data_IF_463897759351
#
_entry.id   IF_463897759351
#
_cell.length_a   1.000
_cell.length_b   1.000
_cell.length_c   1.000
_cell.angle_alpha   90.00
_cell.angle_beta   90.00
_cell.angle_gamma   90.00
#
_symmetry.space_group_name_H-M   'P 1'
#
loop_
_entity.id
_entity.type
_entity.pdbx_description
1 polymer ?
#
# COMPACT_ATOMS: atom_id res chain seq x y z
N UNK A 1 13.13 -4.18 -27.12
CA UNK A 1 11.77 -4.40 -26.49
C UNK A 1 12.10 -5.55 -25.30
N UNK A 2 11.10 -5.93 -25.24
CA UNK A 2 10.74 -6.87 -24.61
C UNK A 2 10.52 -7.20 -23.38
N UNK A 3 10.99 -7.57 -22.21
CA UNK A 3 10.88 -7.68 -20.92
C UNK A 3 10.51 -6.79 -20.21
N UNK A 4 11.26 -5.35 -20.71
CA UNK A 4 11.15 -4.21 -20.06
C UNK A 4 9.99 -3.35 -20.32
N UNK A 5 9.67 -3.32 -21.45
CA UNK A 5 8.50 -2.61 -22.04
C UNK A 5 7.18 -3.05 -20.96
N UNK A 6 6.96 -4.79 -20.82
CA UNK A 6 5.92 -5.54 -20.54
C UNK A 6 5.91 -5.14 -18.97
N UNK A 7 7.29 -4.98 -18.04
CA UNK A 7 6.58 -4.85 -16.88
C UNK A 7 6.32 -3.35 -16.28
N UNK A 8 6.92 -2.46 -16.55
CA UNK A 8 6.27 -1.38 -17.04
C UNK A 8 5.10 -1.15 -16.64
N UNK A 9 4.03 -1.94 -17.79
CA UNK A 9 2.90 -1.64 -17.55
C UNK A 9 2.28 -2.65 -16.87
N UNK A 10 2.39 -3.43 -15.95
CA UNK A 10 1.92 -4.30 -15.09
C UNK A 10 1.76 -3.81 -13.58
N UNK A 11 0.57 -4.01 -12.94
CA UNK A 11 0.17 -3.92 -11.75
C UNK A 11 0.15 -5.00 -10.93
N UNK A 12 0.17 -4.58 -9.43
CA UNK A 12 -0.78 -6.01 -8.44
C UNK A 12 -1.87 -5.55 -8.04
N UNK A 13 -2.97 -5.75 -8.24
CA UNK A 13 -4.03 -5.59 -8.00
C UNK A 13 -4.87 -5.94 -6.48
N UNK A 14 -5.45 -5.35 -5.47
CA UNK A 14 -6.14 -5.61 -4.13
C UNK A 14 -7.39 -5.05 -4.07
N UNK A 15 -7.50 -5.45 -3.01
CA UNK A 15 -8.56 -5.13 -2.89
C UNK A 15 -8.89 -4.41 -1.18
N UNK A 16 -9.68 -2.96 -1.25
CA UNK A 16 -9.67 -2.23 -0.06
C UNK A 16 -11.18 -1.83 -0.02
N UNK A 17 -11.89 -2.31 1.09
CA UNK A 17 -13.36 -1.68 0.90
C UNK A 17 -14.00 -2.65 -0.46
N UNK A 18 -14.83 -1.42 -0.85
CA UNK A 18 -15.28 -2.26 -2.25
C UNK A 18 -14.85 -1.64 -3.38
N UNK A 19 -13.81 -1.26 -3.52
CA UNK A 19 -12.99 -0.69 -4.26
C UNK A 19 -11.60 -1.82 -4.64
N UNK A 20 -11.30 -2.08 -6.09
CA UNK A 20 -9.84 -2.88 -6.26
C UNK A 20 -8.37 -1.41 -6.70
N UNK A 21 -7.23 -1.54 -5.97
CA UNK A 21 -6.61 -0.82 -6.11
C UNK A 21 -5.66 -1.63 -7.03
N UNK A 22 -4.74 -0.50 -8.04
CA UNK A 22 -3.77 -1.04 -8.14
C UNK A 22 -2.14 -0.82 -8.45
N UNK A 23 -1.32 -1.29 -7.85
CA UNK A 23 -0.08 -0.69 -7.57
C UNK A 23 1.56 -0.98 -8.50
N UNK A 24 1.77 -0.20 -8.94
CA UNK A 24 3.09 -0.71 -9.64
C UNK A 24 3.94 -1.77 -9.14
N UNK A 25 4.07 -3.23 -10.42
CA UNK A 25 4.91 -3.97 -9.59
C UNK A 25 6.12 -3.30 -9.37
N UNK A 26 6.98 -2.30 -10.22
CA UNK A 26 8.21 -1.89 -9.54
C UNK A 26 8.33 -1.63 -7.78
N UNK A 27 7.31 -1.29 -7.54
CA UNK A 27 7.24 -1.22 -6.05
C UNK A 27 7.62 -2.09 -5.13
N UNK A 28 6.93 -3.37 -5.79
CA UNK A 28 6.75 -3.96 -4.82
C UNK A 28 7.69 -5.14 -4.96
N UNK A 29 8.29 -5.61 -3.80
CA UNK A 29 9.65 -6.58 -3.40
C UNK A 29 8.78 -7.64 -2.92
N UNK A 30 7.61 -7.95 -1.68
CA UNK A 30 7.37 -9.24 -2.00
C UNK A 30 6.01 -9.43 -1.27
N UNK A 31 5.25 -10.03 -1.56
CA UNK A 31 3.96 -10.24 -0.79
C UNK A 31 3.82 -11.32 -0.32
N UNK A 32 3.58 -10.94 1.25
CA UNK A 32 3.60 -12.37 2.42
C UNK A 32 2.23 -12.42 2.87
N UNK A 33 2.01 -13.43 3.71
CA UNK A 33 0.92 -13.43 4.31
C UNK A 33 0.41 -12.47 5.85
N UNK A 34 -0.52 -13.03 5.99
CA UNK A 34 -0.60 -11.94 6.77
C UNK A 34 0.40 -12.46 8.43
N UNK A 35 1.18 -11.75 8.89
CA UNK A 35 1.97 -12.49 10.30
C UNK A 35 1.92 -11.08 11.37
N UNK A 36 2.11 -12.04 12.63
CA UNK A 36 1.74 -11.08 13.75
C UNK A 36 2.56 -10.02 14.14
N UNK A 37 2.33 -8.38 14.69
CA UNK A 37 2.87 -7.90 14.40
C UNK A 37 2.39 -7.37 16.26
N UNK A 38 3.62 -6.02 15.81
CA UNK A 38 4.51 -5.74 17.01
C UNK A 38 4.07 -4.26 16.99
N UNK A 39 3.36 -3.78 18.05
CA UNK A 39 2.17 -2.73 17.98
C UNK A 39 3.75 -1.46 18.84
N UNK A 40 3.21 0.01 18.27
CA UNK A 40 3.94 0.75 18.30
C UNK A 40 3.11 1.75 19.07
N UNK A 41 3.67 1.55 20.88
CA UNK A 41 2.85 2.77 21.10
C UNK A 41 2.84 4.39 20.72
N UNK A 42 1.72 4.78 21.33
CA UNK A 42 0.94 5.94 20.89
C UNK A 42 1.54 6.33 19.72
N UNK A 43 1.47 5.61 18.32
CA UNK A 43 1.15 5.50 17.05
C UNK A 43 -0.04 6.37 16.51
N UNK A 44 -0.25 6.81 15.40
CA UNK A 44 -1.39 6.61 14.94
C UNK A 44 -2.03 6.08 14.21
N UNK A 45 -3.25 5.63 14.15
CA UNK A 45 -4.57 3.99 14.38
C UNK A 45 -4.08 3.67 13.17
N UNK A 46 -3.90 3.95 11.73
CA UNK A 46 -3.26 3.25 10.54
C UNK A 46 -1.90 2.66 10.79
N UNK A 47 -1.15 3.00 11.85
CA UNK A 47 0.11 2.49 11.67
C UNK A 47 -0.04 1.17 12.44
N UNK A 48 -0.18 -0.03 12.32
CA UNK A 48 -0.02 -1.28 13.13
C UNK A 48 0.95 -1.38 13.73
N UNK A 49 2.08 -1.17 13.39
CA UNK A 49 3.36 -1.61 14.20
C UNK A 49 4.29 -2.09 13.52
N UNK A 50 4.99 -3.40 13.53
CA UNK A 50 6.29 -3.35 12.68
C UNK A 50 6.35 -4.94 13.32
N UNK A 51 6.71 -5.74 11.87
CA UNK A 51 7.21 -7.05 11.76
C UNK A 51 8.41 -7.34 11.41
N UNK A 52 8.91 -8.71 11.79
CA UNK A 52 10.24 -9.00 11.67
C UNK A 52 10.45 -10.04 10.34
N UNK A 53 10.53 -9.63 9.31
CA UNK A 53 10.86 -10.25 8.13
C UNK A 53 12.35 -10.83 7.56
N UNK A 54 12.69 -11.94 8.13
CA UNK A 54 13.92 -12.39 7.72
C UNK A 54 15.02 -11.45 8.49
N UNK A 55 14.58 -10.77 9.62
CA UNK A 55 15.98 -10.52 10.17
C UNK A 55 15.80 -9.02 10.33
N UNK A 56 14.58 -8.29 9.11
CA UNK A 56 14.62 -7.11 9.00
C UNK A 56 13.51 -6.71 9.63
N UNK A 57 13.47 -5.25 10.53
CA UNK A 57 12.29 -5.05 10.92
C UNK A 57 11.52 -3.99 9.95
N UNK A 58 10.25 -3.95 9.89
CA UNK A 58 9.96 -3.13 9.06
C UNK A 58 8.37 -2.81 9.55
N UNK A 59 8.18 -1.36 9.34
CA UNK A 59 7.11 -0.73 9.94
C UNK A 59 5.21 -1.45 8.66
N UNK A 60 4.63 -1.43 9.25
CA UNK A 60 3.22 -2.07 8.94
C UNK A 60 1.97 -0.76 8.96
N UNK A 61 1.58 -0.72 7.66
CA UNK A 61 0.55 -0.18 7.92
C UNK A 61 -0.87 -0.78 7.01
N UNK A 62 -1.97 -0.44 7.91
CA UNK A 62 -3.45 -0.63 7.39
C UNK A 62 -4.07 0.37 6.28
N UNK A 63 -4.19 -0.11 5.13
CA UNK A 63 -4.74 0.51 3.99
C UNK A 63 -5.95 1.00 4.25
N UNK A 64 -6.82 -0.06 4.70
CA UNK A 64 -8.05 0.07 5.48
C UNK A 64 -8.23 1.58 6.24
N UNK A 65 -7.08 1.72 7.32
CA UNK A 65 -7.71 2.21 8.09
C UNK A 65 -6.94 4.08 7.80
N UNK A 66 -5.67 3.47 7.19
CA UNK A 66 -5.43 5.25 6.27
C UNK A 66 -6.39 5.35 5.17
N UNK A 67 -7.35 4.74 4.71
CA UNK A 67 -8.23 5.83 3.73
C UNK A 67 -9.15 5.61 4.53
N UNK A 68 -9.68 5.85 5.70
CA UNK A 68 -10.60 6.11 6.79
C UNK A 68 -11.81 5.25 6.17
N UNK A 69 -11.64 3.78 5.52
CA UNK A 69 -13.04 2.89 5.43
C UNK A 69 -13.12 2.17 7.05
N UNK A 70 -14.12 1.06 7.36
CA UNK A 70 -13.79 0.97 8.71
C UNK A 70 -13.42 -0.37 8.48
N UNK A 71 -12.68 -0.53 9.50
CA UNK A 71 -11.67 -1.63 10.14
C UNK A 71 -12.19 -2.78 10.31
N UNK A 72 -11.45 -3.88 9.81
CA UNK A 72 -12.18 -5.01 9.35
C UNK A 72 -11.04 -5.77 10.08
N UNK A 73 -11.64 -7.13 11.01
CA UNK A 73 -10.97 -8.17 10.88
C UNK A 73 -9.68 -8.76 10.09
N UNK A 74 -8.41 -8.88 10.57
CA UNK A 74 -8.07 -9.75 9.50
C UNK A 74 -8.09 -10.99 9.72
N UNK A 75 -7.76 -12.12 8.31
CA UNK A 75 -8.13 -13.31 8.27
C UNK A 75 -7.56 -14.13 7.80
N UNK A 76 -7.17 -15.44 6.75
CA UNK A 76 -6.60 -15.94 6.07
C UNK A 76 -6.65 -15.68 4.60
N UNK A 77 -6.92 -14.19 3.87
CA UNK A 77 -6.97 -13.88 2.92
C UNK A 77 -6.09 -12.60 3.24
N UNK A 78 -6.00 -12.16 4.22
CA UNK A 78 -4.98 -10.56 4.36
C UNK A 78 -3.73 -10.98 4.39
N UNK A 79 -3.10 -10.22 3.44
CA UNK A 79 -1.69 -9.94 3.05
C UNK A 79 -1.10 -8.62 3.08
N UNK A 80 0.51 -8.79 3.55
CA UNK A 80 1.44 -7.50 3.32
C UNK A 80 1.84 -7.46 2.50
N UNK A 81 2.01 -6.31 1.27
CA UNK A 81 2.76 -6.30 0.29
C UNK A 81 3.47 -5.00 0.87
N UNK A 82 4.82 -6.19 0.46
CA UNK A 82 6.28 -5.06 1.23
C UNK A 82 6.45 -4.18 0.19
N UNK A 83 6.64 -2.74 0.31
CA UNK A 83 7.36 -2.09 -0.97
C UNK A 83 7.98 -1.05 -0.38
N UNK A 84 8.60 -0.43 -1.63
CA UNK A 84 9.36 0.65 -1.29
C UNK A 84 8.66 2.30 -0.99
N UNK A 85 8.71 2.99 -0.27
CA UNK A 85 8.29 4.38 -0.15
C UNK A 85 9.66 4.99 0.20
N UNK A 86 9.68 6.47 -0.84
CA UNK A 86 10.74 7.21 -0.55
C UNK A 86 12.29 6.33 0.25
N UNK A 87 12.76 5.59 -0.16
CA UNK A 87 14.19 4.55 0.23
C UNK A 87 13.40 4.19 1.35
N UNK A 88 12.23 3.78 1.85
CA UNK A 88 11.53 3.16 3.16
C UNK A 88 10.85 1.91 2.52
N UNK A 89 11.70 0.65 3.64
CA UNK A 89 10.71 -0.40 3.48
C UNK A 89 9.45 -0.79 4.10
N UNK A 90 7.98 -0.54 3.88
CA UNK A 90 6.72 -0.55 4.44
C UNK A 90 6.01 -1.42 4.08
N UNK A 91 5.42 -2.46 4.42
CA UNK A 91 4.27 -3.32 4.60
C UNK A 91 2.74 -2.49 4.48
N UNK A 92 1.86 -3.04 3.60
CA UNK A 92 0.30 -2.28 3.50
C UNK A 92 -0.25 -3.57 3.53
N UNK A 93 -0.95 -3.60 4.90
CA UNK A 93 -1.94 -4.39 5.30
C UNK A 93 -3.10 -4.45 4.05
N UNK A 94 -3.56 -5.24 3.23
CA UNK A 94 -4.58 -5.37 2.37
C UNK A 94 -5.38 -6.51 2.60
N UNK A 95 -7.21 -6.17 2.52
CA UNK A 95 -7.93 -7.58 2.81
C UNK A 95 -7.64 -8.41 2.30
N UNK A 96 -7.38 -8.27 0.72
CA UNK A 96 -6.31 -9.76 -0.33
C UNK A 96 -6.04 -9.09 -1.30
N UNK A 97 -4.87 -9.87 -1.92
CA UNK A 97 -4.59 -9.30 -2.93
C UNK A 97 -5.37 -10.20 -4.33
N UNK A 98 -5.66 -9.46 -5.22
CA UNK A 98 -6.43 -10.49 -6.16
C UNK A 98 -5.59 -11.33 -7.49
N UNK A 99 -5.11 -10.11 -8.17
CA UNK A 99 -3.79 -10.92 -9.55
C UNK A 99 -3.44 -9.88 -9.81
N UNK A 100 -2.07 -9.92 -11.12
CA UNK A 100 -1.19 -9.18 -11.52
C UNK A 100 -2.07 -8.72 -12.76
N UNK A 101 -2.03 -7.22 -13.69
CA UNK A 101 -2.53 -7.12 -14.64
C UNK A 101 -1.89 -6.12 -15.41
N UNK A 102 -1.98 -5.72 -16.15
CA UNK A 102 -1.71 -5.11 -17.09
C UNK A 102 -1.99 -3.62 -17.79
N UNK A 103 -1.71 -2.76 -17.43
CA UNK A 103 -2.32 -1.67 -18.08
C UNK A 103 -1.81 -0.53 -18.28
N UNK A 104 -2.02 -0.36 -19.91
CA UNK A 104 -1.82 0.25 -21.18
C UNK A 104 -1.70 1.67 -20.67
N UNK A 105 -0.95 2.34 -20.88
CA UNK A 105 -0.48 4.37 -20.81
C UNK A 105 -1.88 4.61 -21.08
N UNK A 106 -2.47 4.40 -22.16
CA UNK A 106 -3.73 4.88 -23.12
C UNK A 106 -4.97 4.57 -22.24
N UNK A 107 -5.21 3.38 -21.74
CA UNK A 107 -5.95 3.17 -20.57
C UNK A 107 -6.19 3.85 -19.27
N UNK A 108 -5.30 4.61 -19.06
CA UNK A 108 -5.40 5.25 -17.97
C UNK A 108 -5.87 6.54 -17.61
N UNK A 109 -6.89 6.85 -16.88
CA UNK A 109 -7.46 8.27 -17.16
C UNK A 109 -7.03 9.19 -15.58
N UNK A 110 -7.30 10.17 -16.12
CA UNK A 110 -7.03 11.19 -14.69
C UNK A 110 -7.96 10.54 -13.88
N UNK A 111 -7.58 10.91 -12.29
CA UNK A 111 -7.88 10.25 -11.18
C UNK A 111 -9.03 11.63 -10.99
N UNK A 112 -10.19 10.56 -10.04
CA UNK A 112 -11.60 11.60 -9.99
C UNK A 112 -11.01 12.80 -9.07
N UNK A 113 -11.77 13.43 -9.55
CA UNK A 113 -11.77 15.25 -8.95
C UNK A 113 -12.78 15.83 -8.19
N UNK A 114 -12.31 16.35 -7.45
CA UNK A 114 -13.13 16.73 -6.29
C UNK A 114 -14.35 18.14 -7.15
N UNK A 115 -14.47 17.90 -8.11
CA UNK A 115 -14.62 19.45 -8.77
C UNK A 115 -16.05 19.63 -8.77
N UNK A 116 -17.19 18.54 -8.99
CA UNK A 116 -18.71 19.21 -8.93
C UNK A 116 -19.06 19.11 -8.02
N UNK A 117 -18.62 19.53 -6.86
CA UNK A 117 -19.63 19.42 -5.56
C UNK A 117 -19.62 18.84 -4.11
N UNK A 118 -19.13 17.52 -4.48
CA UNK A 118 -19.10 16.20 -4.19
C UNK A 118 -17.75 16.25 -3.36
N UNK A 119 -18.04 15.43 -1.88
CA UNK A 119 -16.89 16.00 -0.99
C UNK A 119 -15.99 14.37 -1.63
N UNK A 120 -14.85 14.74 -1.26
CA UNK A 120 -13.68 13.75 -1.91
C UNK A 120 -13.54 12.75 -0.85
N UNK A 121 -13.62 11.64 -1.53
CA UNK A 121 -13.59 10.31 -1.17
C UNK A 121 -12.00 10.46 -0.23
N UNK A 122 -11.61 10.28 0.74
CA UNK A 122 -10.16 10.08 1.48
C UNK A 122 -9.01 8.99 0.63
N UNK A 123 -9.47 7.99 0.32
CA UNK A 123 -8.45 7.51 -1.01
C UNK A 123 -8.59 8.13 -2.05
N UNK A 124 -9.02 8.91 -2.43
CA UNK A 124 -8.60 9.78 -3.81
C UNK A 124 -7.43 10.37 -3.74
N UNK A 125 -7.72 10.81 -2.61
CA UNK A 125 -5.79 11.53 -1.94
C UNK A 125 -4.55 10.36 -2.47
N UNK A 126 -4.96 9.42 -2.09
CA UNK A 126 -3.62 8.28 -2.60
C UNK A 126 -3.65 8.37 -4.20
N UNK A 127 -4.64 8.12 -5.05
CA UNK A 127 -4.97 7.65 -6.16
C UNK A 127 -4.30 8.55 -7.39
N UNK A 128 -3.57 8.25 -7.91
CA UNK A 128 -2.81 9.23 -9.31
C UNK A 128 -3.79 8.66 -10.51
N UNK A 129 -4.47 7.94 -10.55
CA UNK A 129 -5.15 7.44 -11.99
C UNK A 129 -6.48 6.13 -11.46
N UNK A 130 -7.31 6.22 -12.77
CA UNK A 130 -8.03 5.58 -12.63
C UNK A 130 -7.61 4.22 -14.24
N UNK A 131 -7.44 2.99 -14.25
CA UNK A 131 -7.00 1.97 -14.74
C UNK A 131 -8.38 1.64 -15.10
N UNK A 132 -8.56 1.11 -16.65
CA UNK A 132 -9.01 0.38 -17.46
C UNK A 132 -8.78 -0.95 -17.47
N UNK A 133 -9.41 -2.07 -17.18
CA UNK A 133 -9.31 -3.59 -17.53
C UNK A 133 -10.26 -4.14 -17.54
N UNK A 134 -10.09 -4.51 -19.31
CA UNK A 134 -11.69 -5.07 -19.55
C UNK A 134 -12.64 -4.47 -19.18
N UNK A 135 -14.08 -4.80 -18.38
CA UNK A 135 -14.74 -3.46 -18.25
C UNK A 135 -14.89 -3.24 -16.88
N UNK A 136 -14.12 -3.60 -16.01
CA UNK A 136 -13.45 -3.07 -14.77
C UNK A 136 -12.50 -2.30 -14.62
N UNK A 137 -12.31 -1.15 -13.38
CA UNK A 137 -12.05 0.04 -13.00
C UNK A 137 -11.20 -0.18 -11.95
N UNK A 138 -9.81 -0.12 -11.77
CA UNK A 138 -8.77 0.14 -10.88
C UNK A 138 -8.13 1.11 -10.81
N UNK A 139 -8.45 1.86 -9.20
CA UNK A 139 -7.44 3.20 -9.16
C UNK A 139 -6.55 2.84 -8.68
N UNK A 140 -5.75 3.58 -9.21
CA UNK A 140 -3.97 3.62 -9.15
C UNK A 140 -3.56 4.30 -8.19
N UNK A 141 -2.68 3.12 -7.48
CA UNK A 141 -1.89 4.24 -5.96
C UNK A 141 -0.97 4.79 -6.02
N UNK A 142 -0.51 5.89 -5.58
CA UNK A 142 0.47 6.08 -5.54
C UNK A 142 1.47 6.18 -4.14
N UNK A 143 2.27 4.68 -4.09
CA UNK A 143 2.82 4.68 -2.55
C UNK A 143 3.46 6.03 -1.90
N UNK A 144 4.25 6.91 -2.75
CA UNK A 144 4.28 7.81 -2.11
C UNK A 144 3.71 8.98 -1.33
N UNK A 145 2.42 8.71 -1.43
CA UNK A 145 1.20 9.80 -1.17
C UNK A 145 0.52 9.11 0.16
N UNK A 146 1.09 7.52 0.65
CA UNK A 146 0.69 6.82 1.47
C UNK A 146 1.45 7.53 2.82
N UNK A 147 1.92 8.08 3.07
CA UNK A 147 3.22 8.74 4.18
C UNK A 147 3.35 9.94 4.03
N UNK A 148 3.25 10.52 5.05
CA UNK A 148 3.80 11.71 4.41
C UNK A 148 5.37 11.98 5.68
N UNK A 149 6.08 12.85 5.07
CA UNK A 149 7.64 13.11 5.14
C UNK A 149 7.81 12.80 6.62
N UNK A 150 7.25 13.59 7.50
CA UNK A 150 6.91 13.44 8.94
C UNK A 150 6.64 11.87 9.53
N UNK A 151 5.84 11.19 8.79
CA UNK A 151 5.24 10.24 9.53
C UNK A 151 6.48 8.98 9.36
N UNK A 152 7.41 9.23 7.88
CA UNK A 152 8.06 8.47 7.81
C UNK A 152 9.49 8.66 8.71
N UNK A 153 9.87 9.75 9.31
CA UNK A 153 10.58 9.73 9.53
C UNK A 153 10.32 9.28 11.18
N UNK A 154 8.85 9.13 11.74
CA UNK A 154 8.39 8.53 12.97
C UNK A 154 8.48 7.14 12.90
N UNK A 155 8.73 6.71 11.64
CA UNK A 155 8.38 5.18 11.15
C UNK A 155 9.83 4.52 11.38
N UNK A 156 10.82 5.48 10.63
CA UNK A 156 12.22 5.18 10.66
C UNK A 156 12.84 5.57 11.78
N UNK A 157 12.47 5.74 12.51
CA UNK A 157 13.19 6.01 14.21
C UNK A 157 12.42 4.79 14.89
N UNK A 158 11.01 4.63 14.81
CA UNK A 158 10.77 3.44 15.67
C UNK A 158 11.37 1.89 15.52
N UNK A 159 11.92 1.81 14.14
CA UNK A 159 12.24 0.73 13.26
C UNK A 159 13.74 0.54 13.61
N UNK A 160 14.66 1.94 13.65
CA UNK A 160 16.22 1.33 14.31
C UNK A 160 15.82 1.20 15.71
N UNK A 161 15.17 2.06 16.64
CA UNK A 161 14.82 1.34 18.10
C UNK A 161 14.77 0.33 17.77
N UNK A 162 14.04 -0.45 17.84
CA UNK A 162 13.63 -2.20 17.83
C UNK A 162 14.57 -2.76 17.41
N UNK A 163 15.14 -2.19 16.29
CA UNK A 163 16.80 -3.24 15.84
C UNK A 163 17.75 -3.06 16.68
N UNK A 164 18.32 -2.00 17.56
CA UNK A 164 18.94 -1.75 18.34
C UNK A 164 18.72 -2.74 19.63
N UNK A 165 17.04 -2.82 20.08
CA UNK A 165 16.57 -3.55 21.40
C UNK A 165 17.20 -4.75 20.71
N UNK A 166 16.74 -5.65 20.12
CA UNK A 166 16.79 -6.53 19.12
C UNK A 166 18.23 -7.26 19.53
N UNK A 167 19.29 -6.42 19.18
CA UNK A 167 20.80 -7.31 19.24
C UNK A 167 21.20 -7.39 20.57
N UNK A 168 20.31 -7.70 21.64
CA UNK A 168 20.43 -7.50 23.15
C UNK A 168 20.18 -8.87 22.84
#
# INVERSE_FOLDING_TARGET
>A
MGELATQQDKYVTFKSGNEYFALKIEYVNEIIVFQEITEIPESEDFIKGLINLRGKIIPVIDVRVRFKQEPMEYNDRTCIIVINVKDMVVGLIVEKVAEVVEINQEDILPPPSATIGHEEKTQNKYVYGIGKVGEEVKLLLDPDKLLKDEELIILEQATEETAEEGEE
#
